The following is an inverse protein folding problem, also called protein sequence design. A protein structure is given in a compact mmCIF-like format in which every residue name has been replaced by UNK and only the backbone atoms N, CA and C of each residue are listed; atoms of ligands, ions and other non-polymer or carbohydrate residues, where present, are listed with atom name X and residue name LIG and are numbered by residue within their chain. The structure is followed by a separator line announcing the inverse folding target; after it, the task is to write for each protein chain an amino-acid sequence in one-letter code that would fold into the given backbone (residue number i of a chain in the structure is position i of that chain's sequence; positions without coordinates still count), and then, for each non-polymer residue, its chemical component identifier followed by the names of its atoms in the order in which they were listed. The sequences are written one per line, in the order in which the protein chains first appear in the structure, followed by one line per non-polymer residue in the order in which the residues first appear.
data_IF_665123547871
#
_entry.id   IF_665123547871
#
_cell.length_a   1.000
_cell.length_b   1.000
_cell.length_c   1.000
_cell.angle_alpha   90.00
_cell.angle_beta   90.00
_cell.angle_gamma   90.00
#
_symmetry.space_group_name_H-M   'P 1'
#
loop_
_entity.id
_entity.type
_entity.pdbx_description
1 polymer ?
#
# COMPACT_ATOMS: atom_id res chain seq x y z
N UNK A 1 8.16 13.62 -64.66
CA UNK A 1 7.54 13.93 -63.51
C UNK A 1 6.63 12.26 -62.76
N UNK A 2 8.16 11.61 -62.59
CA UNK A 2 7.63 10.14 -61.71
C UNK A 2 8.89 9.82 -60.24
N UNK A 3 9.69 10.89 -60.27
CA UNK A 3 10.83 10.60 -59.12
C UNK A 3 10.97 11.52 -58.09
N UNK A 4 9.51 12.51 -57.74
CA UNK A 4 9.09 12.90 -56.67
C UNK A 4 8.14 12.31 -55.91
N UNK A 5 7.91 11.12 -56.33
CA UNK A 5 6.57 10.55 -55.51
C UNK A 5 7.14 9.38 -54.69
N UNK A 6 8.50 8.66 -54.70
CA UNK A 6 8.96 8.04 -53.81
C UNK A 6 9.60 9.01 -52.40
N UNK A 7 9.80 9.93 -52.30
CA UNK A 7 10.54 10.83 -51.44
C UNK A 7 9.58 11.29 -50.05
N UNK A 8 7.85 11.21 -50.58
CA UNK A 8 6.93 11.59 -49.71
C UNK A 8 6.15 10.43 -49.06
N UNK A 9 6.57 9.10 -49.46
CA UNK A 9 6.02 7.98 -48.39
C UNK A 9 7.22 7.34 -47.32
N UNK A 10 8.08 8.16 -47.32
CA UNK A 10 9.51 8.02 -46.71
C UNK A 10 9.25 8.19 -44.83
N UNK A 11 7.99 9.44 -44.96
CA UNK A 11 8.19 10.11 -43.88
C UNK A 11 7.31 9.99 -43.11
N UNK A 12 6.31 8.78 -43.28
CA UNK A 12 4.84 8.79 -42.23
C UNK A 12 5.52 7.52 -41.44
N UNK A 13 6.47 6.81 -41.17
CA UNK A 13 6.77 5.97 -40.01
C UNK A 13 7.69 6.06 -38.89
N UNK A 14 7.56 7.67 -39.17
CA UNK A 14 8.26 8.15 -37.72
C UNK A 14 7.68 8.75 -36.87
N UNK A 15 6.67 7.87 -35.48
CA UNK A 15 6.74 8.30 -34.52
C UNK A 15 5.17 7.66 -33.93
N UNK A 16 5.44 6.50 -33.37
CA UNK A 16 4.55 5.64 -32.47
C UNK A 16 5.70 5.26 -31.25
N UNK A 17 5.85 6.50 -30.79
CA UNK A 17 6.66 6.49 -29.71
C UNK A 17 5.34 6.46 -28.21
N UNK A 18 5.22 4.72 -27.71
CA UNK A 18 4.55 4.41 -26.91
C UNK A 18 5.33 5.09 -25.60
N UNK A 19 4.52 5.77 -24.77
CA UNK A 19 5.11 6.22 -23.39
C UNK A 19 5.25 5.79 -22.68
N UNK A 20 6.75 5.55 -22.33
CA UNK A 20 7.57 4.49 -21.40
C UNK A 20 6.57 4.71 -20.26
N UNK A 21 5.99 3.57 -19.66
CA UNK A 21 4.72 3.40 -18.61
C UNK A 21 6.14 3.63 -17.79
N UNK A 22 6.10 4.86 -16.98
CA UNK A 22 7.01 5.16 -15.48
C UNK A 22 6.57 3.47 -14.63
N UNK A 23 8.03 2.86 -14.68
CA UNK A 23 7.19 1.74 -13.73
C UNK A 23 7.30 2.72 -12.35
N UNK A 24 6.26 2.42 -11.93
CA UNK A 24 5.67 3.07 -10.66
C UNK A 24 6.68 2.49 -9.43
N UNK A 25 7.53 3.12 -9.14
CA UNK A 25 8.81 3.14 -8.31
C UNK A 25 8.48 2.36 -7.21
N UNK A 26 8.49 0.95 -6.49
CA UNK A 26 8.43 1.27 -5.15
C UNK A 26 8.91 2.04 -4.35
N UNK A 27 7.62 2.72 -3.17
CA UNK A 27 8.42 3.61 -2.82
C UNK A 27 9.41 2.85 -1.17
N UNK A 28 10.29 3.73 -0.90
CA UNK A 28 11.22 3.25 -0.13
C UNK A 28 10.88 2.89 1.14
N UNK A 29 9.89 3.39 1.49
CA UNK A 29 9.64 2.73 3.37
C UNK A 29 8.77 1.46 3.12
N UNK A 30 8.56 0.67 1.98
CA UNK A 30 8.52 -0.80 1.95
C UNK A 30 9.67 -1.38 2.41
N UNK A 31 10.89 -1.09 2.14
CA UNK A 31 12.09 -1.50 2.15
C UNK A 31 13.08 -1.19 3.46
N UNK A 32 12.84 -0.26 3.76
CA UNK A 32 13.50 0.18 5.16
C UNK A 32 12.50 0.03 6.59
N UNK A 33 12.95 0.01 7.15
CA UNK A 33 11.98 0.54 8.64
C UNK A 33 11.62 1.94 8.69
N UNK A 34 10.92 2.70 8.33
CA UNK A 34 11.03 4.00 8.14
C UNK A 34 10.75 4.56 10.03
N UNK A 35 11.35 5.22 10.12
CA UNK A 35 11.39 6.05 11.50
C UNK A 35 10.74 7.03 12.00
N UNK A 36 9.27 7.84 11.75
CA UNK A 36 9.07 9.04 11.61
C UNK A 36 9.26 9.40 13.40
N UNK A 37 10.03 10.51 13.01
CA UNK A 37 10.23 11.59 14.36
C UNK A 37 9.65 10.48 16.32
N UNK A 38 10.26 9.70 16.55
CA UNK A 38 9.93 9.00 17.98
C UNK A 38 8.81 8.26 17.76
N UNK A 39 8.31 8.09 16.86
CA UNK A 39 6.86 6.58 16.26
C UNK A 39 7.39 5.96 16.14
N UNK A 40 6.83 4.93 16.22
CA UNK A 40 7.04 3.34 16.19
C UNK A 40 6.24 3.10 14.72
N UNK A 41 6.51 2.80 13.56
CA UNK A 41 6.12 2.63 12.34
C UNK A 41 6.39 1.02 12.02
N UNK A 42 5.67 0.17 11.48
CA UNK A 42 5.42 -0.80 10.80
C UNK A 42 4.51 -0.93 9.59
N UNK A 43 5.57 -1.37 8.71
CA UNK A 43 5.19 -2.22 7.52
C UNK A 43 4.50 -3.55 7.16
N UNK A 44 3.28 -3.19 6.96
CA UNK A 44 2.29 -4.44 6.40
C UNK A 44 2.11 -4.74 5.09
N UNK A 45 1.65 -5.68 4.67
CA UNK A 45 1.77 -6.39 2.66
C UNK A 45 0.91 -7.64 3.21
N UNK A 46 0.17 -7.48 2.22
CA UNK A 46 -0.82 -8.40 1.75
C UNK A 46 -0.95 -9.07 -0.09
N UNK A 47 -0.39 -10.13 -0.28
CA UNK A 47 -0.89 -10.66 -1.72
C UNK A 47 -2.08 -10.36 -2.04
N UNK A 48 -2.75 -10.59 -3.10
CA UNK A 48 -3.89 -10.59 -3.62
C UNK A 48 -4.85 -11.69 -2.89
N UNK A 49 -6.04 -10.93 -2.38
CA UNK A 49 -7.00 -12.27 -1.35
C UNK A 49 -7.90 -12.57 -2.10
N UNK A 50 -8.42 -13.91 -2.05
CA UNK A 50 -9.64 -14.62 -2.87
C UNK A 50 -10.71 -14.22 -2.31
N UNK A 51 -10.65 -12.88 -1.49
CA UNK A 51 -12.02 -12.75 -0.64
C UNK A 51 -12.00 -11.05 -1.44
N UNK A 52 -10.93 -11.14 -2.53
CA UNK A 52 -11.45 -9.39 -2.49
C UNK A 52 -10.36 -8.22 -1.84
N UNK A 53 -10.23 -7.03 -2.09
CA UNK A 53 -9.14 -6.39 -1.84
C UNK A 53 -9.46 -5.60 -0.85
N UNK A 54 -10.57 -5.56 -0.26
CA UNK A 54 -11.33 -5.60 1.41
C UNK A 54 -10.62 -6.03 2.33
N UNK A 55 -10.37 -7.44 1.88
CA UNK A 55 -9.74 -8.13 2.91
C UNK A 55 -8.31 -8.37 2.39
N UNK A 56 -7.59 -8.02 1.67
CA UNK A 56 -5.97 -7.93 1.06
C UNK A 56 -5.79 -6.78 2.44
N UNK A 57 -6.45 -5.58 1.88
CA UNK A 57 -6.46 -4.17 2.70
C UNK A 57 -6.17 -4.41 4.48
N UNK A 58 -7.26 -5.40 4.64
CA UNK A 58 -7.34 -5.43 6.24
C UNK A 58 -6.22 -6.35 6.74
N UNK A 59 -5.66 -7.62 5.87
CA UNK A 59 -4.86 -8.40 6.11
C UNK A 59 -3.40 -7.38 5.79
N UNK A 60 -3.27 -6.76 5.55
CA UNK A 60 -1.88 -5.91 5.22
C UNK A 60 -2.29 -4.82 6.70
N UNK A 61 -2.89 -4.48 6.69
CA UNK A 61 -3.29 -3.70 8.19
C UNK A 61 -3.08 -3.73 9.40
N UNK A 62 -3.82 -5.48 9.64
CA UNK A 62 -3.06 -5.98 10.65
C UNK A 62 -1.62 -6.49 10.92
N UNK A 63 -0.98 -6.66 9.80
CA UNK A 63 0.40 -7.22 9.73
C UNK A 63 1.25 -6.05 9.69
N UNK A 64 0.53 -4.57 9.94
CA UNK A 64 1.66 -3.38 9.64
C UNK A 64 1.57 -3.67 11.13
N UNK A 65 0.25 -3.79 12.50
CA UNK A 65 -0.45 -3.74 13.61
C UNK A 65 0.51 -4.79 14.46
N UNK A 66 1.08 -5.59 14.08
CA UNK A 66 1.57 -6.82 14.52
C UNK A 66 3.53 -6.27 14.60
N UNK A 67 3.73 -6.01 13.31
CA UNK A 67 5.10 -4.99 12.84
C UNK A 67 5.22 -4.09 14.44
N UNK A 68 4.34 -3.15 14.41
CA UNK A 68 4.39 -1.92 15.75
C UNK A 68 4.53 -2.69 16.87
N UNK A 69 3.23 -3.47 17.38
CA UNK A 69 3.24 -4.74 18.79
C UNK A 69 4.54 -5.10 18.94
N UNK A 70 4.97 -6.14 17.90
CA UNK A 70 6.12 -6.24 18.14
C UNK A 70 7.74 -6.14 18.51
N UNK A 71 7.57 -4.43 17.91
CA UNK A 71 8.77 -3.38 18.18
C UNK A 71 8.46 -2.72 19.33
N UNK A 72 6.91 -2.91 20.24
CA UNK A 72 6.63 -2.59 21.24
C UNK A 72 6.88 -3.73 22.30
N UNK A 73 7.37 -5.05 21.82
CA UNK A 73 7.66 -6.16 22.58
C UNK A 73 5.94 -6.62 23.54
N UNK A 74 4.94 -6.24 22.60
CA UNK A 74 3.37 -6.96 23.09
C UNK A 74 3.01 -7.56 21.83
N UNK A 75 2.32 -8.66 22.36
CA UNK A 75 1.35 -9.63 21.47
C UNK A 75 -0.34 -8.84 21.50
N UNK A 76 -0.24 -8.71 20.00
CA UNK A 76 -1.92 -8.25 19.19
C UNK A 76 -2.89 -9.47 19.97
N UNK A 77 -4.09 -8.75 20.09
CA UNK A 77 -5.40 -10.09 20.05
C UNK A 77 -6.54 -9.42 19.02
N UNK A 78 -6.22 -9.16 18.30
CA UNK A 78 -6.75 -9.11 17.12
C UNK A 78 -7.03 -9.65 16.04
N UNK A 79 -8.56 -10.14 15.76
CA UNK A 79 -9.40 -11.00 14.68
C UNK A 79 -9.29 -10.10 13.32
N UNK A 80 -8.76 -10.26 12.29
CA UNK A 80 -8.93 -9.54 10.91
C UNK A 80 -10.72 -9.32 10.89
N UNK A 81 -11.87 -9.78 11.19
CA UNK A 81 -12.78 -9.22 11.51
C UNK A 81 -13.37 -7.82 11.78
N UNK A 82 -12.40 -7.94 12.98
CA UNK A 82 -12.92 -6.39 13.78
C UNK A 82 -12.36 -5.36 12.87
N UNK A 83 -11.83 -4.99 12.06
CA UNK A 83 -10.54 -4.66 11.23
C UNK A 83 -11.72 -3.78 9.97
N UNK A 84 -12.63 -5.31 9.48
CA UNK A 84 -13.22 -5.21 8.41
C UNK A 84 -14.82 -4.07 8.72
N UNK A 85 -15.36 -4.62 9.83
CA UNK A 85 -16.33 -3.75 10.41
C UNK A 85 -16.05 -2.41 10.50
N UNK A 86 -15.02 -1.75 10.96
CA UNK A 86 -14.47 -0.26 10.39
C UNK A 86 -14.70 0.21 9.30
N UNK A 87 -14.85 -0.36 8.17
CA UNK A 87 -14.17 -0.29 6.91
C UNK A 87 -15.86 -0.10 5.83
N UNK A 88 -16.58 -1.05 6.61
CA UNK A 88 -17.84 -1.07 5.66
C UNK A 88 -18.77 0.38 6.02
N UNK A 89 -18.17 1.03 6.27
CA UNK A 89 -18.81 2.63 6.20
C UNK A 89 -18.37 3.67 4.91
N UNK A 90 -19.33 3.85 3.51
CA UNK A 90 -18.73 4.20 2.31
C UNK A 90 -18.31 6.06 2.39
N UNK A 91 -17.09 6.31 3.24
CA UNK A 91 -17.03 7.69 3.48
C UNK A 91 -15.01 7.82 3.11
N UNK A 92 -14.70 7.86 1.80
CA UNK A 92 -13.29 8.43 2.10
C UNK A 92 -13.24 9.82 2.47
N UNK A 93 -12.51 10.12 3.57
CA UNK A 93 -11.81 10.92 4.28
C UNK A 93 -11.29 10.93 5.66
N UNK A 94 -10.42 11.64 5.66
CA UNK A 94 -8.91 11.41 6.08
C UNK A 94 -8.72 11.22 7.21
N UNK A 95 -8.37 10.23 8.41
CA UNK A 95 -7.97 10.12 9.66
C UNK A 95 -8.60 8.77 9.67
N UNK A 96 -7.85 7.64 8.73
CA UNK A 96 -8.23 5.79 9.69
C UNK A 96 -7.11 5.91 10.88
N UNK A 97 -7.47 5.99 11.54
CA UNK A 97 -7.02 5.50 13.26
C UNK A 97 -7.50 4.45 13.55
N UNK A 98 -6.59 3.50 13.82
CA UNK A 98 -6.86 1.82 14.29
C UNK A 98 -6.17 2.10 16.22
N UNK A 99 -7.36 1.47 16.38
CA UNK A 99 -6.99 1.31 18.04
C UNK A 99 -6.94 -0.18 18.38
N UNK A 100 -5.93 -1.03 18.82
CA UNK A 100 -6.19 -2.44 19.02
C UNK A 100 -5.87 -2.92 20.51
N UNK A 101 -6.05 -3.44 20.83
CA UNK A 101 -6.07 -4.05 22.76
C UNK A 101 -5.03 -5.72 22.52
N UNK A 102 -4.37 -5.25 23.61
CA UNK A 102 -3.05 -6.38 23.38
C UNK A 102 -3.34 -7.18 24.07
N UNK A 103 -2.63 -8.30 24.40
CA UNK A 103 -2.84 -9.45 25.69
C UNK A 103 -2.42 -8.85 27.09
N UNK A 104 -1.19 -8.28 26.61
CA UNK A 104 -0.94 -7.36 28.35
C UNK A 104 -1.54 -5.97 28.57
N UNK A 105 -2.97 -6.09 27.75
CA UNK A 105 -3.45 -4.87 28.73
C UNK A 105 -3.68 -3.49 27.83
N UNK A 106 -2.28 -2.99 27.35
CA UNK A 106 -1.84 -2.04 26.49
C UNK A 106 -2.74 -1.86 25.25
N UNK A 107 -3.02 -0.67 24.84
CA UNK A 107 -4.12 -0.17 23.62
C UNK A 107 -2.58 0.53 22.93
N UNK A 108 -3.02 -0.09 21.28
CA UNK A 108 -1.67 0.40 20.78
C UNK A 108 -2.85 1.61 19.58
N UNK A 109 -2.38 2.62 19.26
CA UNK A 109 -3.06 3.40 18.28
C UNK A 109 -2.07 3.85 17.22
N UNK A 110 -2.36 3.25 16.09
CA UNK A 110 -1.98 3.56 15.00
C UNK A 110 -2.97 3.65 13.77
N UNK A 111 -2.11 5.06 13.37
CA UNK A 111 -2.81 6.02 11.98
C UNK A 111 -2.20 5.07 10.80
N UNK A 112 -2.81 5.20 9.54
CA UNK A 112 -1.90 4.84 8.04
C UNK A 112 -1.19 6.28 7.86
N UNK A 113 -0.18 5.85 7.57
CA UNK A 113 0.65 7.07 6.96
C UNK A 113 0.51 6.99 5.60
N UNK A 114 0.64 6.02 5.06
CA UNK A 114 0.78 5.71 3.30
C UNK A 114 0.33 4.39 3.22
N UNK A 115 0.12 4.03 1.74
CA UNK A 115 -0.47 2.77 1.36
C UNK A 115 -0.12 2.54 -0.12
N UNK A 116 0.55 1.43 -0.58
CA UNK A 116 1.10 1.18 -2.39
C UNK A 116 0.09 0.42 -2.74
N UNK A 117 0.01 -0.12 -3.59
CA UNK A 117 -0.55 -1.20 -4.50
C UNK A 117 0.72 -1.45 -5.61
N UNK A 118 1.46 -2.51 -5.39
CA UNK A 118 1.64 -2.90 -7.05
C UNK A 118 0.63 -3.99 -8.02
N UNK A 119 0.98 -3.11 -8.85
CA UNK A 119 0.14 -3.66 -10.10
C UNK A 119 0.51 -4.90 -10.60
N UNK A 120 2.03 -4.97 -10.61
CA UNK A 120 2.96 -6.23 -11.22
C UNK A 120 2.53 -7.39 -10.75
N UNK A 121 3.12 -7.29 -9.04
CA UNK A 121 3.05 -8.47 -7.99
C UNK A 121 1.24 -8.51 -7.39
N UNK A 122 0.14 -7.55 -7.68
CA UNK A 122 -0.88 -7.95 -7.01
C UNK A 122 -0.93 -7.38 -5.42
N UNK A 123 0.19 -6.73 -5.37
CA UNK A 123 0.21 -7.03 -3.76
C UNK A 123 0.02 -5.63 -2.81
N UNK A 124 -0.75 -5.19 -1.88
CA UNK A 124 -1.15 -3.90 -1.22
C UNK A 124 0.20 -4.13 0.27
N UNK A 125 0.53 -2.80 0.04
CA UNK A 125 1.20 -2.64 1.34
C UNK A 125 0.67 -1.04 1.80
N UNK A 126 1.64 -1.07 3.41
CA UNK A 126 0.58 -0.15 4.15
C UNK A 126 1.63 0.15 4.84
N UNK A 127 1.96 1.53 5.36
CA UNK A 127 2.75 2.30 5.89
C UNK A 127 1.86 2.77 7.41
N UNK A 128 2.11 2.18 8.63
CA UNK A 128 1.19 2.61 9.78
C UNK A 128 2.01 2.88 10.92
N UNK A 129 1.85 4.02 11.35
CA UNK A 129 2.61 4.52 13.16
C UNK A 129 2.11 4.76 13.85
N UNK A 130 2.49 4.79 14.71
CA UNK A 130 1.80 5.59 16.44
C UNK A 130 1.24 6.33 16.24
N UNK A 131 0.07 6.67 16.96
CA UNK A 131 -0.54 8.16 17.17
C UNK A 131 0.76 8.87 18.10
#
# INVERSE_FOLDING_TARGET
MRRTFILILLIIVSSCSLPSKESSEKPEWIYKSYYQKGKICGVGYSAMHVRGFAYQRATAIARAIDEIARQMGVRVDSSVEHFLRGTRGGTVSGLQLYTVQTTSGRVIKAKIIDSYYDEGSREFFVLMCTE
#
